data_IF_410552286308
#
_entry.id   IF_410552286308
#
_cell.length_a   1.000
_cell.length_b   1.000
_cell.length_c   1.000
_cell.angle_alpha   90.00
_cell.angle_beta   90.00
_cell.angle_gamma   90.00
#
_symmetry.space_group_name_H-M   'P 1'
#
loop_
_entity.id
_entity.type
_entity.pdbx_description
1 polymer ?
#
# COMPACT_ATOMS: atom_id res chain seq x y z
N UNK A 1 7.57 -2.35 -16.97
CA UNK A 1 8.32 -1.00 -16.93
C UNK A 1 7.76 -0.51 -15.77
N UNK A 2 8.34 -0.37 -14.29
CA UNK A 2 7.14 -0.24 -13.14
C UNK A 2 8.04 1.27 -12.88
N UNK A 3 7.17 2.30 -12.96
CA UNK A 3 7.66 3.63 -12.32
C UNK A 3 6.50 4.34 -11.65
N UNK A 4 6.79 4.89 -10.46
CA UNK A 4 5.26 6.05 -9.73
C UNK A 4 4.74 5.97 -11.08
N UNK A 5 5.38 6.79 -11.92
CA UNK A 5 4.64 7.84 -12.66
C UNK A 5 3.59 7.16 -13.68
N UNK A 6 3.72 5.56 -14.02
CA UNK A 6 3.23 4.63 -14.68
C UNK A 6 2.51 3.97 -13.56
N UNK A 7 2.35 3.58 -12.58
CA UNK A 7 1.72 3.07 -11.61
C UNK A 7 0.34 4.04 -11.49
N UNK A 8 0.37 4.67 -11.35
CA UNK A 8 -0.43 6.18 -11.58
C UNK A 8 -1.43 6.53 -12.84
N UNK A 9 -0.39 5.74 -14.14
CA UNK A 9 -1.53 5.65 -15.20
C UNK A 9 -1.22 6.87 -15.97
N UNK A 10 0.24 7.96 -15.47
CA UNK A 10 0.73 8.87 -16.12
C UNK A 10 1.78 8.49 -16.81
N UNK A 11 2.53 9.16 -17.38
CA UNK A 11 3.27 9.75 -18.49
C UNK A 11 4.60 11.09 -17.79
N UNK A 12 5.95 10.54 -18.25
CA UNK A 12 7.02 11.59 -17.34
C UNK A 12 8.08 12.10 -19.50
N UNK A 13 7.75 13.21 -19.74
CA UNK A 13 9.12 13.70 -20.83
C UNK A 13 10.02 14.44 -20.15
N UNK A 14 10.92 14.66 -20.46
CA UNK A 14 12.27 15.23 -20.51
C UNK A 14 12.99 15.46 -21.12
N UNK A 15 13.02 16.86 -21.51
CA UNK A 15 14.02 17.78 -22.23
C UNK A 15 15.22 18.24 -21.37
N UNK A 16 16.55 17.42 -21.77
CA UNK A 16 17.80 17.85 -21.15
C UNK A 16 18.86 18.18 -22.40
N UNK A 17 19.58 19.71 -22.30
CA UNK A 17 20.86 19.76 -22.99
C UNK A 17 22.04 20.04 -22.00
N UNK A 18 23.39 19.36 -22.32
CA UNK A 18 24.07 19.71 -21.54
C UNK A 18 24.88 21.26 -21.13
N UNK A 19 25.31 21.16 -19.98
CA UNK A 19 25.22 22.89 -19.79
C UNK A 19 23.93 23.90 -19.27
N UNK A 20 22.67 23.31 -19.60
CA UNK A 20 21.86 23.78 -19.81
C UNK A 20 20.84 23.52 -18.23
N UNK A 21 21.19 22.16 -17.91
CA UNK A 21 20.16 21.31 -16.66
C UNK A 21 19.30 20.73 -17.60
N UNK A 22 18.37 20.18 -16.95
CA UNK A 22 17.09 19.69 -17.38
C UNK A 22 16.03 19.79 -16.90
N UNK A 23 14.58 19.59 -17.09
CA UNK A 23 13.20 19.74 -17.38
C UNK A 23 12.45 18.62 -17.11
N UNK A 24 12.07 18.04 -16.37
CA UNK A 24 11.02 17.02 -16.28
C UNK A 24 9.74 17.43 -16.20
N UNK A 25 8.87 17.34 -17.11
CA UNK A 25 7.39 17.29 -17.42
C UNK A 25 6.23 16.11 -16.46
N UNK A 26 5.68 15.95 -15.84
CA UNK A 26 5.01 15.05 -15.33
C UNK A 26 3.54 15.46 -15.70
N UNK A 27 2.85 14.02 -16.44
CA UNK A 27 1.59 14.42 -16.37
C UNK A 27 0.50 13.15 -15.76
N UNK A 28 -0.55 13.04 -15.11
CA UNK A 28 -1.69 12.84 -14.64
C UNK A 28 -2.54 12.74 -15.35
N UNK A 29 -3.68 12.05 -15.18
CA UNK A 29 -4.80 11.37 -16.01
C UNK A 29 -5.84 12.51 -14.91
N UNK A 30 -6.50 13.27 -15.42
CA UNK A 30 -7.43 14.40 -14.50
C UNK A 30 -8.82 13.55 -14.27
N UNK A 31 -8.73 13.60 -13.10
CA UNK A 31 -10.15 12.95 -12.43
C UNK A 31 -11.04 13.82 -12.18
N UNK A 32 -12.37 13.32 -13.03
CA UNK A 32 -13.39 14.44 -12.55
C UNK A 32 -14.16 13.89 -10.98
N UNK A 33 -14.58 15.03 -10.14
CA UNK A 33 -14.62 14.92 -8.71
C UNK A 33 -15.80 14.04 -8.28
N UNK A 34 -16.72 13.53 -9.44
CA UNK A 34 -17.92 12.39 -9.65
C UNK A 34 -17.41 11.02 -9.20
N UNK A 35 -16.11 10.30 -9.75
CA UNK A 35 -15.30 9.14 -10.15
C UNK A 35 -14.57 9.09 -8.74
N UNK A 36 -14.18 10.14 -7.60
CA UNK A 36 -14.18 10.53 -6.76
C UNK A 36 -15.23 9.76 -5.59
N UNK A 37 -16.25 10.01 -5.58
CA UNK A 37 -17.11 9.80 -4.58
C UNK A 37 -17.41 8.25 -4.92
N UNK A 38 -17.65 7.67 -6.34
CA UNK A 38 -17.71 6.24 -6.64
C UNK A 38 -16.38 5.39 -6.16
N UNK A 39 -15.54 5.80 -5.91
CA UNK A 39 -14.05 4.96 -5.47
C UNK A 39 -14.08 4.81 -3.93
N UNK A 40 -14.84 5.80 -3.30
CA UNK A 40 -14.66 5.88 -1.82
C UNK A 40 -15.84 5.31 -1.63
N UNK A 41 -16.48 4.35 -2.69
CA UNK A 41 -17.92 3.67 -2.05
C UNK A 41 -17.30 1.77 -2.62
N UNK A 42 -16.10 1.39 -1.92
CA UNK A 42 -16.19 -0.22 -1.33
C UNK A 42 -14.87 -0.19 -0.60
N UNK A 43 -15.18 0.27 0.34
CA UNK A 43 -14.98 -0.31 1.85
C UNK A 43 -16.17 -0.23 2.54
N UNK A 44 -16.89 -1.53 2.84
CA UNK A 44 -17.99 -0.86 4.00
C UNK A 44 -17.01 -1.29 5.16
N UNK A 45 -16.57 -0.37 5.63
CA UNK A 45 -15.98 -0.37 6.94
C UNK A 45 -17.58 -0.89 7.67
N UNK A 46 -18.05 -2.17 8.08
CA UNK A 46 -18.36 -2.48 8.93
C UNK A 46 -18.94 -1.59 10.01
N UNK A 47 -20.17 -0.84 9.98
CA UNK A 47 -19.96 -0.20 11.76
C UNK A 47 -20.20 -1.02 12.66
N UNK A 48 -19.00 -1.61 13.11
CA UNK A 48 -19.19 -2.23 14.14
C UNK A 48 -19.22 -3.84 14.36
N UNK A 49 -18.23 -4.25 15.09
CA UNK A 49 -18.06 -5.67 15.93
C UNK A 49 -17.97 -6.90 15.85
N UNK A 50 -17.40 -7.09 14.44
CA UNK A 50 -17.06 -8.91 13.99
C UNK A 50 -15.41 -8.98 13.68
N UNK A 51 -14.56 -9.31 14.63
CA UNK A 51 -13.38 -9.67 14.43
C UNK A 51 -13.05 -10.58 13.27
N UNK A 52 -12.42 -9.79 12.26
CA UNK A 52 -12.13 -10.37 10.59
C UNK A 52 -11.62 -11.56 10.74
N UNK A 53 -10.60 -11.76 11.71
CA UNK A 53 -10.09 -13.31 11.86
C UNK A 53 -8.84 -12.74 12.12
N UNK A 54 -7.34 -13.80 12.39
CA UNK A 54 -6.42 -14.00 12.75
C UNK A 54 -5.52 -13.66 11.53
N UNK A 55 -4.25 -13.18 11.75
CA UNK A 55 -3.13 -13.10 10.52
C UNK A 55 -2.26 -13.39 10.97
N UNK A 56 -1.11 -13.76 10.79
CA UNK A 56 0.05 -14.06 10.65
C UNK A 56 0.88 -13.39 9.63
N UNK A 57 2.03 -12.21 10.15
CA UNK A 57 2.50 -11.47 9.41
C UNK A 57 3.58 -11.48 9.84
N UNK A 58 4.76 -12.06 8.27
CA UNK A 58 6.10 -12.45 9.08
C UNK A 58 6.90 -11.42 8.08
N UNK A 59 7.57 -10.60 8.05
CA UNK A 59 8.86 -9.17 7.60
C UNK A 59 9.80 -9.09 7.48
N UNK A 60 10.93 -8.83 7.38
CA UNK A 60 12.10 -8.94 7.72
C UNK A 60 12.37 -7.37 8.15
N UNK A 61 11.76 -6.69 7.52
CA UNK A 61 11.67 -5.40 7.69
C UNK A 61 10.51 -4.73 8.93
N UNK A 62 11.44 -4.16 10.18
CA UNK A 62 10.63 -3.88 11.05
C UNK A 62 9.69 -2.58 11.13
N UNK A 63 9.95 -1.76 9.94
CA UNK A 63 9.13 -0.46 9.60
C UNK A 63 7.97 -0.69 8.80
N UNK A 64 8.21 -1.50 7.68
CA UNK A 64 6.86 -2.54 6.93
C UNK A 64 6.14 -3.23 7.68
N UNK A 65 6.62 -4.08 8.61
CA UNK A 65 5.80 -5.23 9.69
C UNK A 65 5.04 -4.30 10.19
N UNK A 66 5.43 -3.39 10.99
CA UNK A 66 4.46 -2.55 11.57
C UNK A 66 3.75 -1.54 11.45
N UNK A 67 4.07 -0.64 9.88
CA UNK A 67 2.82 -0.05 9.03
C UNK A 67 1.76 -0.92 8.55
N UNK A 68 2.25 -2.13 8.20
CA UNK A 68 0.97 -3.30 7.42
C UNK A 68 0.03 -3.65 8.80
N UNK A 69 0.80 -4.16 10.17
CA UNK A 69 0.00 -4.36 11.57
C UNK A 69 -0.92 -3.57 11.61
N UNK A 70 -0.07 -1.57 11.75
CA UNK A 70 -1.16 -0.90 12.16
C UNK A 70 -2.53 -0.51 11.33
N UNK A 71 -2.33 -1.42 9.93
CA UNK A 71 -3.24 -0.77 9.06
C UNK A 71 -4.73 -2.31 9.04
N UNK A 72 -4.01 -3.22 9.26
CA UNK A 72 -5.19 -4.65 9.48
C UNK A 72 -5.36 -4.49 10.90
N UNK A 73 -4.84 -4.24 12.03
CA UNK A 73 -5.31 -3.76 13.46
C UNK A 73 -6.54 -2.92 13.38
N UNK A 74 -6.59 -2.03 12.57
CA UNK A 74 -7.59 -1.00 12.67
C UNK A 74 -8.63 -1.15 11.57
N UNK A 75 -8.45 -2.21 10.38
CA UNK A 75 -9.50 -3.03 10.06
C UNK A 75 -10.23 -3.78 10.70
N UNK A 76 -9.65 -4.73 11.79
CA UNK A 76 -10.35 -5.21 12.96
C UNK A 76 -10.17 -6.80 12.62
N UNK A 77 -8.59 -7.10 12.21
CA UNK A 77 -8.01 -8.36 12.49
C UNK A 77 -7.08 -8.45 13.82
N UNK A 78 -7.18 -9.53 13.92
CA UNK A 78 -6.29 -9.88 14.93
C UNK A 78 -5.15 -10.07 14.85
N UNK A 79 -3.80 -9.53 15.13
CA UNK A 79 -2.57 -9.81 14.27
C UNK A 79 -1.26 -10.76 15.44
N UNK A 80 -0.58 -11.56 15.07
CA UNK A 80 0.56 -11.81 15.34
C UNK A 80 1.81 -11.84 14.63
N UNK A 81 2.70 -11.03 14.65
CA UNK A 81 4.06 -10.31 13.54
C UNK A 81 5.15 -10.92 13.91
N UNK A 82 5.90 -11.48 13.31
CA UNK A 82 7.03 -12.18 13.48
C UNK A 82 7.99 -11.77 12.27
N UNK A 83 9.44 -11.58 12.71
CA UNK A 83 10.56 -11.24 11.87
C UNK A 83 11.04 -12.25 10.29
N UNK A 84 10.44 -13.04 11.14
CA UNK A 84 11.30 -14.11 9.84
C UNK A 84 9.92 -15.17 9.55
N UNK A 85 9.93 -16.13 8.63
CA UNK A 85 9.46 -17.64 8.47
C UNK A 85 9.54 -18.59 9.22
N UNK A 86 10.76 -18.22 9.98
CA UNK A 86 11.27 -19.87 10.88
C UNK A 86 10.06 -19.70 12.20
N UNK A 87 10.31 -18.14 12.90
CA UNK A 87 9.36 -17.72 13.78
C UNK A 87 8.01 -18.18 13.61
N UNK A 88 7.64 -17.79 12.12
CA UNK A 88 6.08 -17.87 11.74
C UNK A 88 5.93 -19.28 11.75
N UNK A 89 6.64 -20.37 11.24
CA UNK A 89 6.64 -22.09 11.33
C UNK A 89 6.39 -22.79 13.34
N UNK A 90 6.67 -21.51 13.92
CA UNK A 90 7.19 -22.32 15.29
C UNK A 90 5.41 -21.86 15.73
N UNK A 91 4.86 -21.33 15.59
CA UNK A 91 3.73 -20.74 15.91
C UNK A 91 1.93 -21.14 14.67
N UNK A 92 2.51 -21.95 13.56
CA UNK A 92 1.50 -22.32 12.62
C UNK A 92 1.37 -23.92 12.92
N UNK A 93 2.74 -24.42 13.32
CA UNK A 93 2.99 -25.96 13.30
C UNK A 93 2.58 -26.60 14.75
N UNK A 94 2.53 -25.56 16.00
CA UNK A 94 1.90 -26.33 17.20
C UNK A 94 1.22 -26.58 17.88
#
# INVERSE_FOLDING_TARGET
MSGIVCQHKGFIEVKSSEGKGAEFTIYFPVVLLHDLVQKTGSGSRSPHGEVKGRILLADDDARIRCLIASILERDGFHLTSVEDGKEAKKLIIG
#
